data_IF_310865409754
#
_entry.id   IF_310865409754
#
_cell.length_a   1.000
_cell.length_b   1.000
_cell.length_c   1.000
_cell.angle_alpha   90.00
_cell.angle_beta   90.00
_cell.angle_gamma   90.00
#
_symmetry.space_group_name_H-M   'P 1'
#
loop_
_entity.id
_entity.type
_entity.pdbx_description
1 polymer ?
#
# COMPACT_ATOMS: atom_id res chain seq x y z
N UNK A 1 -20.32 5.37 6.70
CA UNK A 1 -19.72 5.51 7.87
C UNK A 1 -20.92 5.52 8.97
N UNK A 2 -20.18 4.98 10.23
CA UNK A 2 -20.93 4.84 11.52
C UNK A 2 -20.48 6.35 12.00
N UNK A 3 -21.40 6.36 13.08
CA UNK A 3 -21.93 7.76 14.04
C UNK A 3 -20.06 8.05 14.38
N UNK A 4 -19.17 7.37 14.99
CA UNK A 4 -18.12 7.03 15.56
C UNK A 4 -17.06 8.11 14.31
N UNK A 5 -17.15 6.90 13.46
CA UNK A 5 -16.50 7.30 11.73
C UNK A 5 -16.89 9.03 11.49
N UNK A 6 -17.77 9.34 11.70
CA UNK A 6 -18.11 10.77 11.08
C UNK A 6 -17.85 12.01 11.77
N UNK A 7 -17.97 11.28 13.20
CA UNK A 7 -17.11 12.51 13.91
C UNK A 7 -15.95 12.73 14.39
N UNK A 8 -15.03 11.50 13.89
CA UNK A 8 -13.70 11.64 13.58
C UNK A 8 -13.14 12.05 12.40
N UNK A 9 -14.30 12.18 11.41
CA UNK A 9 -13.92 12.81 10.13
C UNK A 9 -14.47 14.31 9.98
N UNK A 10 -15.27 14.39 11.06
CA UNK A 10 -15.65 16.10 11.55
C UNK A 10 -14.40 16.52 12.07
N UNK A 11 -13.71 15.92 13.18
CA UNK A 11 -12.09 16.26 13.65
C UNK A 11 -11.58 16.24 12.85
N UNK A 12 -11.05 15.40 11.99
CA UNK A 12 -9.83 15.45 10.66
C UNK A 12 -9.99 16.54 9.98
N UNK A 13 -11.33 17.04 9.50
CA UNK A 13 -11.51 18.10 8.65
C UNK A 13 -11.18 19.50 9.24
N UNK A 14 -11.35 19.37 10.52
CA UNK A 14 -10.71 20.59 11.32
C UNK A 14 -9.25 21.07 11.46
N UNK A 15 -8.52 19.75 11.92
CA UNK A 15 -7.55 19.98 11.40
C UNK A 15 -6.89 20.36 10.01
N UNK A 16 -7.29 19.54 9.08
CA UNK A 16 -6.59 19.40 7.75
C UNK A 16 -7.79 21.74 7.11
N UNK A 17 -8.53 22.15 7.85
CA UNK A 17 -8.54 23.60 7.81
C UNK A 17 -7.56 24.16 8.15
N UNK A 18 -7.05 23.83 9.50
CA UNK A 18 -6.16 24.86 10.27
C UNK A 18 -4.26 24.68 10.36
N UNK A 19 -4.30 23.32 9.46
CA UNK A 19 -2.62 22.82 9.53
C UNK A 19 -2.57 22.10 7.94
N UNK A 20 -1.35 21.36 7.56
CA UNK A 20 -0.95 21.00 6.52
C UNK A 20 -1.50 19.57 6.62
N UNK A 21 -2.01 18.59 6.19
CA UNK A 21 -2.02 17.22 5.94
C UNK A 21 -0.71 16.63 5.66
N UNK A 22 -0.16 15.23 6.28
CA UNK A 22 0.46 14.01 5.53
C UNK A 22 -0.45 13.09 6.26
N UNK A 23 -0.11 12.32 4.65
CA UNK A 23 -1.13 11.00 3.90
C UNK A 23 -0.08 9.70 4.04
N UNK A 24 -0.20 9.16 4.55
CA UNK A 24 0.60 7.59 4.72
C UNK A 24 -0.68 6.74 3.96
N UNK A 25 -0.40 6.07 2.93
CA UNK A 25 -1.80 5.49 2.41
C UNK A 25 -0.74 3.94 1.71
N UNK A 26 -1.58 3.21 1.85
CA UNK A 26 -0.99 2.05 0.51
C UNK A 26 -2.06 1.87 -0.65
N UNK A 27 -1.70 1.00 -1.38
CA UNK A 27 -2.29 1.24 -2.94
C UNK A 27 -3.44 0.30 -2.73
N UNK A 28 -3.45 -0.85 -2.77
CA UNK A 28 -4.17 -2.42 -2.99
C UNK A 28 -5.40 -1.69 -2.32
N UNK A 29 -6.27 -1.78 -2.79
CA UNK A 29 -7.78 -2.36 -2.46
C UNK A 29 -8.18 -0.76 -1.03
N UNK A 30 -7.04 0.11 -0.65
CA UNK A 30 -7.55 1.04 0.09
C UNK A 30 -7.30 2.29 -1.00
N UNK A 31 -6.46 2.74 -1.90
CA UNK A 31 -6.61 3.79 -2.82
C UNK A 31 -6.89 3.20 -3.69
N UNK A 32 -7.06 1.88 -4.93
CA UNK A 32 -6.96 1.67 -6.00
C UNK A 32 -8.30 0.52 -5.49
N UNK A 33 -9.03 0.88 -6.39
CA UNK A 33 -9.85 -0.24 -6.88
C UNK A 33 -9.16 -1.59 -7.78
N UNK A 34 -8.96 -3.12 -7.27
CA UNK A 34 -8.94 -4.05 -8.12
C UNK A 34 -9.98 -4.34 -8.87
N UNK A 35 -9.55 -4.76 -10.09
CA UNK A 35 -10.28 -5.96 -11.11
C UNK A 35 -10.95 -5.23 -11.79
N UNK A 36 -11.56 -3.93 -11.55
CA UNK A 36 -12.84 -3.34 -12.44
C UNK A 36 -12.69 -3.01 -13.74
N UNK A 37 -12.72 -3.58 -14.46
CA UNK A 37 -13.18 -3.50 -15.95
C UNK A 37 -13.87 -2.56 -16.47
N UNK A 38 -14.12 -1.64 -15.91
CA UNK A 38 -15.17 -0.66 -16.42
C UNK A 38 -14.19 0.94 -16.03
N UNK A 39 -13.41 0.64 -14.90
CA UNK A 39 -12.74 1.56 -15.11
C UNK A 39 -11.51 1.54 -16.25
N UNK A 40 -10.78 0.51 -16.38
CA UNK A 40 -10.82 0.68 -17.72
C UNK A 40 -10.82 0.59 -18.83
N UNK A 41 -12.40 0.81 -19.53
CA UNK A 41 -12.82 1.30 -20.28
C UNK A 41 -12.85 2.69 -20.33
N UNK A 42 -13.12 3.02 -19.41
CA UNK A 42 -12.94 5.07 -19.27
C UNK A 42 -11.24 5.57 -19.66
N UNK A 43 -10.23 4.47 -19.61
CA UNK A 43 -8.98 5.14 -19.85
C UNK A 43 -8.45 3.70 -20.74
N UNK A 44 -9.29 3.95 -22.06
CA UNK A 44 -9.19 2.68 -23.29
C UNK A 44 -7.67 3.08 -23.84
N UNK A 45 -7.03 3.92 -23.95
CA UNK A 45 -5.36 3.65 -24.22
C UNK A 45 -4.92 2.81 -23.46
N UNK A 46 -4.57 2.08 -22.34
CA UNK A 46 -4.44 1.02 -21.93
C UNK A 46 -4.85 -0.22 -21.25
N UNK A 47 -5.80 -0.36 -22.42
CA UNK A 47 -6.36 -2.25 -22.72
C UNK A 47 -6.84 -2.59 -21.59
N UNK A 48 -7.94 -2.66 -21.73
CA UNK A 48 -9.02 -4.15 -20.62
C UNK A 48 -8.05 -5.31 -20.17
N UNK A 49 -7.08 -4.80 -19.31
CA UNK A 49 -6.46 -5.89 -18.66
C UNK A 49 -6.52 -5.53 -17.04
N UNK A 50 -6.48 -6.57 -16.70
CA UNK A 50 -6.81 -6.54 -14.92
C UNK A 50 -5.79 -5.92 -14.20
N UNK A 51 -5.93 -4.74 -13.88
CA UNK A 51 -5.15 -3.76 -13.26
C UNK A 51 -5.86 -2.99 -11.80
N UNK A 52 -4.93 -2.42 -11.50
CA UNK A 52 -5.00 -1.79 -9.99
C UNK A 52 -5.00 -0.35 -10.73
N UNK A 53 -6.15 0.10 -10.29
CA UNK A 53 -6.68 1.51 -10.77
C UNK A 53 -6.79 2.51 -9.65
N UNK A 54 -6.17 3.84 -9.59
CA UNK A 54 -6.49 4.61 -8.25
C UNK A 54 -7.84 5.11 -8.70
N UNK A 55 -8.40 5.16 -7.38
CA UNK A 55 -10.12 5.89 -7.56
C UNK A 55 -9.51 7.49 -7.51
N UNK A 56 -10.11 8.38 -8.74
CA UNK A 56 -10.24 9.48 -9.12
C UNK A 56 -9.85 10.48 -8.45
N UNK A 57 -11.09 10.16 -7.54
CA UNK A 57 -11.21 11.35 -6.63
C UNK A 57 -10.02 11.63 -5.27
N UNK A 58 -9.13 10.10 -4.99
CA UNK A 58 -8.35 10.01 -4.57
C UNK A 58 -6.92 10.39 -5.02
N UNK A 59 -7.10 10.39 -6.65
CA UNK A 59 -5.86 10.37 -7.04
C UNK A 59 -5.72 12.13 -7.11
N UNK A 60 -6.87 12.70 -7.30
CA UNK A 60 -6.99 14.20 -7.43
C UNK A 60 -6.53 15.03 -6.06
N UNK A 61 -7.12 14.35 -5.34
CA UNK A 61 -6.97 14.51 -3.53
C UNK A 61 -5.37 14.31 -3.37
N UNK A 62 -4.39 13.71 -3.71
CA UNK A 62 -3.19 13.18 -3.12
C UNK A 62 -2.65 13.70 -4.18
N UNK A 63 -2.57 14.56 -5.47
CA UNK A 63 -1.74 15.01 -6.35
C UNK A 63 -1.90 16.23 -5.99
N UNK A 64 -3.28 17.28 -5.30
CA UNK A 64 -3.21 18.22 -5.19
C UNK A 64 -2.71 18.74 -3.47
N UNK A 65 -2.57 17.90 -2.61
CA UNK A 65 -2.06 18.07 -1.33
C UNK A 65 -0.98 18.74 -1.30
N UNK A 66 0.62 18.73 -1.78
CA UNK A 66 1.80 19.18 -2.21
C UNK A 66 1.42 20.84 -2.46
N UNK A 67 0.24 21.19 -3.09
CA UNK A 67 0.11 22.50 -3.63
C UNK A 67 -0.47 23.28 -2.32
N UNK A 68 -0.91 22.88 -1.44
CA UNK A 68 -1.62 23.42 -0.50
C UNK A 68 -0.15 23.10 0.73
N UNK A 69 1.13 22.78 0.62
CA UNK A 69 1.78 22.46 1.69
C UNK A 69 1.47 21.34 2.46
N UNK A 70 0.71 20.10 2.77
CA UNK A 70 0.41 19.36 2.90
C UNK A 70 1.56 17.90 2.29
N UNK A 71 1.86 16.97 2.58
CA UNK A 71 2.04 15.71 2.17
C UNK A 71 1.89 14.69 1.71
N UNK A 72 1.87 13.55 0.96
CA UNK A 72 1.49 12.38 0.90
C UNK A 72 2.94 11.20 0.38
N UNK A 73 2.65 10.07 1.25
CA UNK A 73 3.71 9.10 1.16
C UNK A 73 2.80 7.82 0.56
N UNK A 74 2.95 7.08 -0.42
CA UNK A 74 2.93 5.54 -0.28
C UNK A 74 3.46 5.09 0.51
N UNK A 75 3.04 3.91 0.82
CA UNK A 75 3.15 2.71 1.49
C UNK A 75 2.71 1.46 0.95
N UNK A 76 3.42 0.70 -0.07
CA UNK A 76 3.07 -0.44 -0.28
C UNK A 76 4.04 -1.51 -0.38
N UNK A 77 2.99 -2.73 -0.64
CA UNK A 77 3.66 -4.09 -1.00
C UNK A 77 4.64 -4.02 -2.49
N UNK A 78 3.76 -2.89 -3.47
CA UNK A 78 4.25 -2.91 -5.06
C UNK A 78 5.80 -2.53 -5.36
N UNK A 79 6.32 -3.42 -5.93
CA UNK A 79 7.79 -2.96 -6.49
C UNK A 79 7.41 -1.98 -7.47
N UNK A 80 8.61 -0.65 -7.33
CA UNK A 80 8.60 0.38 -7.72
C UNK A 80 8.41 0.60 -9.65
N UNK A 81 9.24 -0.36 -9.89
CA UNK A 81 9.31 -0.63 -11.35
C UNK A 81 9.50 -2.11 -12.14
N UNK A 82 8.55 -2.93 -11.71
CA UNK A 82 8.11 -4.34 -12.04
C UNK A 82 6.96 -4.28 -12.86
N UNK A 83 6.87 -4.34 -13.79
CA UNK A 83 5.42 -4.48 -14.55
C UNK A 83 4.88 -5.77 -13.88
N UNK A 84 3.55 -6.03 -13.58
CA UNK A 84 2.73 -7.33 -13.93
C UNK A 84 3.43 -8.32 -15.33
N UNK A 85 2.56 -9.33 -15.22
CA UNK A 85 2.73 -10.36 -16.45
C UNK A 85 1.47 -10.58 -16.28
N UNK A 86 0.82 -10.29 -17.68
CA UNK A 86 -0.23 -11.05 -17.72
C UNK A 86 -0.29 -13.06 -17.84
N UNK A 87 -0.81 -13.37 -16.78
CA UNK A 87 -0.68 -14.53 -16.79
C UNK A 87 -1.51 -15.64 -18.77
N UNK A 88 -2.24 -15.10 -18.93
CA UNK A 88 -2.81 -15.29 -19.92
C UNK A 88 -2.22 -14.81 -21.54
N UNK A 89 -1.48 -13.49 -21.66
CA UNK A 89 -0.85 -13.24 -22.68
C UNK A 89 0.87 -13.21 -22.54
N UNK A 90 1.36 -13.55 -21.06
CA UNK A 90 2.62 -13.47 -20.69
C UNK A 90 3.07 -11.82 -21.04
N UNK A 91 2.52 -10.99 -21.53
CA UNK A 91 2.87 -9.38 -21.80
C UNK A 91 2.99 -9.43 -20.55
N UNK A 92 3.99 -7.47 -20.04
CA UNK A 92 4.07 -7.10 -19.43
C UNK A 92 3.03 -6.15 -19.14
N UNK A 93 1.68 -5.88 -18.20
CA UNK A 93 1.19 -4.99 -17.55
C UNK A 93 1.81 -4.20 -16.99
N UNK A 94 1.69 -2.56 -17.02
CA UNK A 94 2.31 -1.82 -16.34
C UNK A 94 1.98 -1.84 -15.21
N UNK A 95 2.47 -0.98 -14.01
CA UNK A 95 1.73 -1.07 -12.51
C UNK A 95 0.81 0.33 -13.02
N UNK A 96 -0.81 -0.04 -12.97
CA UNK A 96 -1.52 1.06 -13.63
C UNK A 96 -1.40 2.31 -12.15
N UNK A 97 -1.15 1.87 -11.33
CA UNK A 97 -1.90 2.69 -9.84
C UNK A 97 -0.80 3.19 -9.65
N UNK A 98 0.81 3.20 -9.70
CA UNK A 98 1.90 3.85 -9.66
C UNK A 98 1.69 4.76 -10.76
N UNK A 99 1.60 4.87 -12.01
CA UNK A 99 1.54 5.49 -13.90
C UNK A 99 0.35 6.03 -13.37
N UNK A 100 -0.75 6.27 -12.92
CA UNK A 100 -1.92 6.93 -12.97
C UNK A 100 -1.48 7.92 -11.89
N UNK A 101 -1.20 7.68 -10.19
CA UNK A 101 -0.58 9.03 -9.44
C UNK A 101 0.13 9.41 -10.06
N UNK A 102 1.26 9.14 -10.74
CA UNK A 102 2.35 10.01 -11.44
C UNK A 102 1.88 10.75 -12.61
N UNK A 103 1.19 10.38 -13.03
CA UNK A 103 0.63 10.72 -14.23
C UNK A 103 1.49 11.02 -15.70
N UNK A 104 2.36 9.53 -15.61
CA UNK A 104 3.21 9.26 -16.67
C UNK A 104 4.63 9.28 -15.87
N UNK A 105 5.79 9.10 -17.21
CA UNK A 105 7.15 9.45 -16.32
C UNK A 105 7.67 10.91 -15.28
N UNK A 106 6.89 12.37 -15.98
CA UNK A 106 7.06 13.27 -15.50
C UNK A 106 6.69 13.53 -13.89
N UNK A 107 5.78 12.49 -13.70
CA UNK A 107 5.06 13.03 -12.01
C UNK A 107 5.69 12.17 -11.22
N UNK A 108 7.13 11.31 -11.39
CA UNK A 108 7.93 10.48 -11.09
C UNK A 108 8.88 11.22 -9.63
N UNK A 109 8.99 12.56 -10.52
CA UNK A 109 10.26 13.59 -9.58
C UNK A 109 9.27 13.68 -8.50
N UNK A 110 8.04 13.71 -8.33
CA UNK A 110 7.46 14.34 -6.71
C UNK A 110 6.88 13.51 -6.04
N UNK A 111 6.52 12.03 -6.17
CA UNK A 111 6.31 11.20 -5.24
C UNK A 111 7.41 10.62 -4.39
N UNK A 112 6.70 10.60 -3.23
CA UNK A 112 7.48 9.64 -2.11
C UNK A 112 7.02 8.99 -1.54
N UNK A 113 7.44 7.30 -1.72
CA UNK A 113 6.70 6.14 -1.63
C UNK A 113 7.82 5.45 -0.91
N UNK A 114 7.55 4.29 -0.23
CA UNK A 114 8.11 3.41 0.34
C UNK A 114 7.51 2.12 -0.39
N UNK A 115 8.17 1.68 -1.52
CA UNK A 115 7.91 0.51 -2.12
C UNK A 115 7.87 -1.06 -1.68
N UNK A 116 7.95 -1.91 -2.50
CA UNK A 116 8.38 -3.91 -2.21
C UNK A 116 8.54 -3.81 -0.77
N UNK A 117 7.28 -3.76 0.11
CA UNK A 117 7.21 -3.65 1.52
C UNK A 117 8.32 -3.32 2.38
N UNK A 118 8.76 -2.06 2.34
CA UNK A 118 9.55 -1.46 2.97
C UNK A 118 11.17 -1.30 2.70
N UNK A 119 11.55 -1.81 1.17
CA UNK A 119 12.55 -1.90 1.02
C UNK A 119 13.20 -0.62 0.06
N UNK A 120 12.34 -0.31 -0.65
CA UNK A 120 13.02 0.90 -1.48
C UNK A 120 11.91 2.07 -0.95
N UNK A 121 12.93 3.05 -0.92
CA UNK A 121 12.88 4.48 -1.09
C UNK A 121 12.55 4.90 -1.85
N UNK A 122 11.85 5.60 -2.63
CA UNK A 122 11.51 6.55 -3.93
C UNK A 122 11.29 7.81 -3.42
N UNK A 123 12.28 8.65 -3.52
CA UNK A 123 11.80 9.93 -3.47
C UNK A 123 12.70 10.67 -4.71
N UNK A 124 12.19 12.20 -5.31
CA UNK A 124 12.43 12.97 -6.31
C UNK A 124 13.15 12.11 -7.27
N UNK A 125 12.48 11.18 -7.91
CA UNK A 125 12.57 10.38 -8.99
C UNK A 125 13.84 9.31 -8.78
N UNK A 126 14.31 9.21 -7.21
CA UNK A 126 15.64 8.23 -7.44
C UNK A 126 15.07 6.94 -6.16
N UNK A 127 15.67 6.25 -6.48
CA UNK A 127 15.54 4.86 -5.87
C UNK A 127 16.59 4.35 -4.50
N UNK A 128 16.34 4.31 -3.65
CA UNK A 128 17.46 3.87 -2.67
C UNK A 128 16.88 2.95 -1.77
N UNK A 129 17.54 1.77 -1.47
CA UNK A 129 17.67 0.36 -0.69
C UNK A 129 17.38 0.99 0.62
N UNK A 130 16.31 0.83 1.20
CA UNK A 130 16.27 0.80 2.92
C UNK A 130 17.16 -0.49 3.60
N UNK A 131 17.99 -1.60 3.14
CA UNK A 131 18.40 -2.22 4.21
C UNK A 131 20.10 -2.43 3.89
N UNK A 132 20.74 -3.05 4.97
CA UNK A 132 21.69 -3.78 5.51
C UNK A 132 22.95 -3.97 4.83
N UNK A 133 23.20 -4.24 5.30
CA UNK A 133 25.14 -4.89 5.10
C UNK A 133 24.99 -5.51 3.76
N UNK A 134 26.02 -5.44 2.44
CA UNK A 134 26.26 -5.55 1.08
C UNK A 134 26.23 -7.42 1.52
N UNK A 135 26.89 -8.34 2.58
CA UNK A 135 27.01 -9.47 2.19
C UNK A 135 25.61 -10.19 2.53
N UNK A 136 24.73 -9.49 4.00
CA UNK A 136 23.26 -10.55 4.29
C UNK A 136 22.28 -10.06 3.07
N UNK A 137 22.73 -8.98 2.24
CA UNK A 137 21.45 -8.79 0.89
C UNK A 137 22.25 -9.96 -0.08
N UNK A 138 22.95 -10.45 -0.50
CA UNK A 138 23.66 -10.92 -1.07
C UNK A 138 23.17 -12.48 -1.06
N UNK A 139 23.05 -13.13 0.06
CA UNK A 139 23.14 -14.08 1.00
C UNK A 139 21.32 -14.36 0.61
N UNK A 140 20.73 -12.97 1.20
CA UNK A 140 18.97 -13.58 1.22
C UNK A 140 18.54 -13.53 -0.54
N UNK A 141 19.20 -12.49 -1.08
CA UNK A 141 19.08 -13.05 -2.75
C UNK A 141 18.99 -13.70 -3.01
N UNK A 142 20.33 -14.91 -2.60
CA UNK A 142 19.94 -16.10 -3.64
C UNK A 142 18.80 -17.58 -3.24
N UNK A 143 18.30 -17.07 -1.68
CA UNK A 143 17.35 -17.59 -1.19
C UNK A 143 16.40 -17.01 -1.48
N UNK A 144 16.18 -15.94 -2.08
CA UNK A 144 14.59 -15.28 -2.90
C UNK A 144 14.69 -15.25 -4.09
N UNK A 145 16.01 -15.96 -4.97
CA UNK A 145 15.71 -16.46 -6.41
C UNK A 145 15.43 -17.55 -6.00
N UNK A 146 15.99 -18.65 -5.62
CA UNK A 146 15.62 -19.81 -5.30
C UNK A 146 14.20 -19.69 -5.21
N UNK A 147 13.57 -19.87 -4.06
CA UNK A 147 11.75 -19.33 -3.91
C UNK A 147 11.39 -19.02 -4.86
N UNK A 148 11.61 -17.43 -5.43
CA UNK A 148 11.05 -17.40 -6.69
C UNK A 148 10.71 -18.11 -8.21
N UNK A 149 12.02 -18.55 -8.04
CA UNK A 149 11.96 -19.97 -9.63
C UNK A 149 11.17 -20.99 -9.12
N UNK A 150 11.19 -21.86 -7.75
CA UNK A 150 10.11 -22.61 -7.54
C UNK A 150 8.89 -22.12 -7.40
N UNK A 151 8.54 -20.72 -7.17
CA UNK A 151 7.23 -20.56 -7.15
C UNK A 151 6.58 -20.23 -8.56
N UNK A 152 7.47 -20.21 -9.60
CA UNK A 152 7.33 -19.45 -11.11
C UNK A 152 7.30 -20.74 -11.55
N UNK A 153 7.81 -22.53 -10.98
CA UNK A 153 7.81 -24.10 -11.36
C UNK A 153 6.39 -24.36 -10.69
N UNK A 154 5.96 -23.91 -9.37
CA UNK A 154 4.52 -24.18 -8.71
C UNK A 154 3.35 -23.66 -9.71
N UNK A 155 3.11 -22.90 -9.90
CA UNK A 155 2.45 -22.07 -10.84
C UNK A 155 2.22 -23.14 -12.30
N UNK A 156 3.20 -23.64 -12.67
CA UNK A 156 2.95 -24.13 -14.10
C UNK A 156 2.50 -25.32 -13.44
N UNK A 157 3.12 -26.40 -12.22
CA UNK A 157 2.05 -27.43 -12.20
C UNK A 157 0.45 -26.89 -11.25
N UNK A 158 0.13 -25.54 -10.80
CA UNK A 158 -1.14 -25.78 -10.52
C UNK A 158 -2.27 -25.40 -12.08
N UNK A 159 -0.99 -25.13 -13.38
CA UNK A 159 -2.23 -24.67 -14.34
C UNK A 159 -2.05 -26.50 -15.10
N UNK A 160 -0.99 -27.36 -14.68
CA UNK A 160 -1.59 -28.44 -15.16
C UNK A 160 -2.70 -29.35 -14.50
N UNK A 161 -2.85 -28.96 -13.04
CA UNK A 161 -3.89 -29.50 -12.58
C UNK A 161 -4.93 -28.89 -12.75
N UNK A 162 -5.29 -27.85 -12.57
CA UNK A 162 -6.20 -27.05 -12.57
C UNK A 162 -6.31 -26.09 -13.60
N UNK A 163 -6.51 -26.89 -14.64
CA UNK A 163 -6.54 -25.68 -16.37
C UNK A 163 -7.48 -24.30 -16.43
N UNK A 164 -8.07 -24.66 -15.79
CA UNK A 164 -9.07 -23.37 -15.79
C UNK A 164 -9.16 -22.39 -14.61
N UNK A 165 -7.95 -22.46 -14.04
CA UNK A 165 -7.59 -21.45 -12.90
C UNK A 165 -6.97 -20.37 -13.93
N UNK A 166 -6.13 -20.32 -14.94
CA UNK A 166 -5.54 -19.61 -15.66
C UNK A 166 -6.61 -18.22 -15.68
N UNK A 167 -6.29 -17.08 -15.31
CA UNK A 167 -6.59 -15.68 -15.02
C UNK A 167 -7.37 -15.64 -13.92
N UNK A 168 -7.42 -16.62 -12.60
CA UNK A 168 -7.72 -16.56 -11.72
C UNK A 168 -7.28 -16.69 -10.18
N UNK A 169 -5.70 -16.54 -10.63
CA UNK A 169 -4.53 -16.81 -9.70
C UNK A 169 -3.54 -16.17 -9.73
N UNK A 170 -3.09 -15.49 -8.75
CA UNK A 170 -2.01 -14.19 -9.19
C UNK A 170 -0.27 -15.50 -8.33
N UNK A 171 0.37 -15.63 -9.43
CA UNK A 171 1.61 -16.33 -8.45
C UNK A 171 2.98 -15.32 -9.33
N UNK A 172 3.57 -14.89 -8.57
CA UNK A 172 4.58 -13.93 -9.16
C UNK A 172 6.13 -14.22 -8.12
N UNK A 173 7.42 -13.94 -8.72
CA UNK A 173 8.79 -13.83 -8.04
C UNK A 173 8.33 -12.13 -8.42
N UNK A 174 8.33 -11.42 -6.60
CA UNK A 174 9.41 -9.74 -6.93
C UNK A 174 10.31 -10.16 -6.19
N UNK A 175 11.32 -9.38 -6.79
CA UNK A 175 12.71 -9.56 -5.79
C UNK A 175 12.79 -9.38 -4.46
N UNK A 176 11.69 -9.02 -3.62
CA UNK A 176 11.23 -9.49 -1.91
C UNK A 176 10.46 -9.94 -1.79
N UNK A 177 9.88 -10.53 -2.15
CA UNK A 177 7.94 -11.14 -2.24
C UNK A 177 8.25 -12.29 -3.51
N UNK A 178 7.88 -13.69 -3.00
CA UNK A 178 6.88 -14.42 -3.52
C UNK A 178 5.94 -15.12 -3.05
N UNK A 179 4.78 -15.19 -3.92
CA UNK A 179 3.40 -15.14 -3.50
C UNK A 179 2.74 -16.02 -4.44
N UNK A 180 2.17 -16.59 -3.81
CA UNK A 180 0.38 -17.07 -4.91
C UNK A 180 -0.62 -16.63 -3.85
N UNK A 181 -1.98 -15.81 -4.93
CA UNK A 181 -2.85 -15.82 -4.56
C UNK A 181 -3.93 -17.09 -5.56
N UNK A 182 -4.45 -17.84 -4.29
CA UNK A 182 -6.15 -18.63 -5.20
C UNK A 182 -7.01 -17.96 -5.08
N UNK A 183 -7.03 -16.83 -4.19
CA UNK A 183 -8.74 -16.49 -3.57
C UNK A 183 -9.90 -16.36 -5.11
N UNK A 184 -9.61 -15.81 -5.69
CA UNK A 184 -10.20 -15.41 -7.00
C UNK A 184 -11.12 -16.82 -7.60
N UNK A 185 -9.80 -17.89 -8.00
CA UNK A 185 -10.20 -19.43 -7.81
C UNK A 185 -10.92 -19.86 -7.22
N UNK A 186 -10.84 -19.72 -6.21
CA UNK A 186 -11.76 -20.18 -4.64
C UNK A 186 -13.61 -19.69 -4.42
N UNK A 187 -13.25 -18.41 -4.64
CA UNK A 187 -14.64 -17.87 -5.03
C UNK A 187 -15.17 -18.60 -6.33
N UNK A 188 -14.44 -18.53 -7.44
CA UNK A 188 -15.48 -19.56 -9.21
C UNK A 188 -15.91 -21.12 -8.49
N UNK A 189 -14.75 -21.36 -7.50
CA UNK A 189 -14.37 -23.17 -7.55
C UNK A 189 -14.20 -23.27 -6.52
N UNK A 190 -15.52 -23.37 -4.86
CA UNK A 190 -14.67 -23.09 -3.76
C UNK A 190 -13.76 -24.86 -3.36
N UNK A 191 -14.92 -26.01 -3.81
CA UNK A 191 -13.92 -27.41 -3.56
C UNK A 191 -12.44 -27.15 -4.51
N UNK A 192 -12.37 -26.71 -5.55
CA UNK A 192 -10.64 -26.86 -6.25
C UNK A 192 -10.04 -25.68 -6.01
N UNK A 193 -10.90 -24.90 -5.44
CA UNK A 193 -10.09 -23.40 -4.59
C UNK A 193 -9.19 -24.16 -3.28
N UNK A 194 -10.17 -24.49 -2.31
CA UNK A 194 -9.78 -25.38 -1.59
C UNK A 194 -8.76 -26.57 -1.46
N UNK A 195 -9.05 -27.53 -2.62
CA UNK A 195 -7.40 -28.45 -2.75
C UNK A 195 -6.27 -27.97 -3.10
N UNK A 196 -6.45 -26.77 -3.81
CA UNK A 196 -5.21 -26.02 -4.45
C UNK A 196 -4.76 -25.34 -3.51
N UNK A 197 -5.66 -24.79 -2.84
CA UNK A 197 -5.05 -23.84 -1.80
C UNK A 197 -3.98 -24.88 -0.45
N UNK A 198 -4.45 -25.71 -0.62
CA UNK A 198 -3.73 -26.86 0.43
C UNK A 198 -2.46 -27.23 0.06
N UNK A 199 -2.50 -27.42 -1.45
CA UNK A 199 -1.28 -27.87 -2.32
C UNK A 199 -0.59 -26.69 -2.42
N UNK A 200 -0.85 -26.05 -2.71
CA UNK A 200 0.05 -24.65 -2.42
C UNK A 200 0.64 -23.89 -1.32
N UNK A 201 -0.28 -24.12 -0.39
CA UNK A 201 0.30 -23.98 1.11
C UNK A 201 1.61 -25.44 1.43
N UNK A 202 1.10 -26.77 1.48
CA UNK A 202 2.43 -27.72 1.34
C UNK A 202 3.39 -27.67 -0.04
N UNK A 203 3.39 -26.83 -0.83
CA UNK A 203 4.43 -27.04 -1.34
C UNK A 203 5.36 -25.69 -1.16
N UNK A 204 5.20 -24.68 -1.10
CA UNK A 204 5.24 -23.48 -0.41
C UNK A 204 6.17 -23.27 1.20
N UNK A 205 5.83 -24.65 1.67
CA UNK A 205 6.72 -24.84 2.98
C UNK A 205 8.02 -25.49 2.84
N UNK A 206 7.41 -26.76 1.97
CA UNK A 206 8.28 -27.77 1.70
C UNK A 206 9.66 -26.97 0.88
N UNK A 207 9.44 -25.81 -0.11
CA UNK A 207 10.44 -25.10 -0.30
C UNK A 207 11.23 -24.28 0.63
N UNK A 208 10.73 -23.55 1.96
CA UNK A 208 11.90 -23.19 2.84
C UNK A 208 11.98 -24.02 3.66
N UNK A 209 12.38 -25.54 3.56
CA UNK A 209 13.21 -26.44 4.16
C UNK A 209 13.45 -27.31 3.36
N UNK A 210 13.40 -27.44 2.08
CA UNK A 210 14.42 -28.20 0.98
C UNK A 210 15.85 -28.46 1.54
N UNK A 211 16.16 -29.83 1.33
CA UNK A 211 18.14 -29.49 1.76
C UNK A 211 18.57 -28.99 0.44
N UNK A 212 18.39 -29.17 -0.35
CA UNK A 212 19.05 -28.18 -1.65
C UNK A 212 18.81 -26.83 -2.06
N UNK A 213 17.72 -26.19 -0.44
CA UNK A 213 17.61 -24.54 -0.92
C UNK A 213 19.15 -23.98 -0.50
N UNK A 214 19.48 -22.90 -0.69
CA UNK A 214 20.34 -21.65 -0.10
C UNK A 214 20.08 -21.61 0.96
N UNK A 215 21.32 -21.53 1.89
CA UNK A 215 21.10 -20.76 2.98
C UNK A 215 20.03 -20.00 3.49
N UNK A 216 19.23 -19.86 4.29
CA UNK A 216 18.00 -18.59 4.25
C UNK A 216 18.86 -17.95 5.77
N UNK A 217 19.12 -16.95 5.43
CA UNK A 217 20.19 -16.07 6.54
C UNK A 217 19.68 -16.16 7.71
N UNK A 218 20.29 -16.36 9.20
CA UNK A 218 19.00 -15.91 10.15
C UNK A 218 17.70 -16.05 10.32
N UNK A 219 16.86 -17.06 9.69
CA UNK A 219 15.22 -17.06 8.76
C UNK A 219 15.12 -15.61 8.76
N UNK A 220 15.92 -14.81 7.58
CA UNK A 220 15.33 -13.72 7.36
C UNK A 220 14.02 -13.54 6.32
N UNK A 221 14.05 -14.65 5.66
CA UNK A 221 13.01 -14.89 4.79
C UNK A 221 12.24 -15.93 5.29
N UNK A 222 10.59 -15.69 5.48
CA UNK A 222 9.78 -16.47 6.40
C UNK A 222 8.17 -16.81 5.50
N UNK A 223 7.51 -17.76 5.74
CA UNK A 223 6.51 -17.65 4.95
C UNK A 223 5.44 -17.56 5.78
N UNK A 224 4.39 -16.91 4.85
CA UNK A 224 3.30 -16.53 5.85
C UNK A 224 1.58 -16.48 5.24
N UNK A 225 0.56 -17.39 5.71
CA UNK A 225 -0.76 -16.54 4.53
C UNK A 225 -1.07 -15.68 5.60
N UNK A 226 -1.63 -14.78 4.50
CA UNK A 226 -2.21 -13.00 4.36
C UNK A 226 -3.87 -13.58 4.71
N UNK A 227 -4.23 -12.97 5.40
CA UNK A 227 -5.41 -12.80 5.50
C UNK A 227 -6.74 -13.27 4.14
N UNK A 228 -6.31 -12.47 3.94
CA UNK A 228 -6.56 -12.35 1.96
C UNK A 228 -6.35 -14.04 0.93
N UNK A 229 -6.17 -14.82 1.95
CA UNK A 229 -5.55 -16.23 0.99
C UNK A 229 -4.57 -15.75 0.61
N UNK A 230 -3.69 -14.97 0.43
CA UNK A 230 -2.41 -15.11 0.15
C UNK A 230 -1.21 -15.43 0.60
N UNK A 231 -0.73 -16.33 -0.29
CA UNK A 231 0.92 -17.29 0.64
C UNK A 231 1.82 -16.62 -0.07
N UNK A 232 2.85 -16.09 1.11
CA UNK A 232 4.08 -15.29 0.46
C UNK A 232 5.21 -16.20 1.05
N UNK A 233 6.50 -15.84 0.89
CA UNK A 233 7.64 -15.90 1.56
C UNK A 233 7.97 -14.46 1.09
N UNK A 234 8.30 -13.76 2.58
CA UNK A 234 8.94 -12.58 2.70
C UNK A 234 9.82 -12.11 3.63
N UNK A 235 10.57 -11.65 3.91
CA UNK A 235 11.67 -10.92 4.44
C UNK A 235 11.56 -10.59 5.69
N UNK A 236 11.48 -10.84 6.96
CA UNK A 236 11.16 -10.31 8.11
C UNK A 236 11.24 -8.63 8.50
N UNK A 237 12.34 -8.35 7.79
CA UNK A 237 13.08 -7.13 8.07
C UNK A 237 12.51 -6.37 6.92
N UNK A 238 11.85 -6.58 6.25
CA UNK A 238 10.91 -5.72 4.94
C UNK A 238 9.41 -5.87 5.02
N UNK A 239 9.08 -4.78 5.93
CA UNK A 239 7.83 -4.69 6.27
C UNK A 239 7.64 -3.31 6.06
N UNK A 240 6.06 -2.58 5.83
CA UNK A 240 5.61 -1.63 5.81
C UNK A 240 6.35 -0.34 7.24
N UNK A 241 5.93 -1.00 8.56
CA UNK A 241 6.84 -0.44 9.62
C UNK A 241 8.40 0.10 9.06
N UNK A 242 9.39 -0.88 8.80
CA UNK A 242 10.77 -0.51 8.33
C UNK A 242 10.91 0.21 7.69
N UNK A 243 10.13 0.41 6.44
CA UNK A 243 10.22 1.27 5.61
C UNK A 243 10.08 2.62 5.78
N UNK A 244 8.74 2.79 6.51
CA UNK A 244 8.60 4.08 7.19
C UNK A 244 9.10 4.56 8.05
N UNK A 245 9.68 3.99 9.12
CA UNK A 245 10.91 4.23 10.16
C UNK A 245 12.28 4.84 9.51
N UNK A 246 12.93 3.88 8.39
CA UNK A 246 13.59 4.48 7.80
C UNK A 246 13.78 5.37 6.82
N UNK A 247 12.60 6.14 6.32
CA UNK A 247 11.94 6.69 5.18
C UNK A 247 12.81 8.09 5.49
N UNK A 248 12.40 8.43 7.42
CA UNK A 248 12.84 10.20 7.36
C UNK A 248 11.18 11.05 7.05
N UNK A 249 9.90 9.87 6.63
CA UNK A 249 8.86 10.60 6.54
C UNK A 249 7.88 11.22 8.14
N UNK A 250 8.54 9.83 8.57
CA UNK A 250 7.61 10.54 9.97
C UNK A 250 8.43 11.67 10.58
N UNK A 251 9.64 11.92 10.23
CA UNK A 251 10.19 13.27 11.10
C UNK A 251 9.75 14.60 10.17
N UNK A 252 9.40 14.19 8.69
CA UNK A 252 8.79 15.62 8.15
C UNK A 252 7.49 15.62 8.80
N UNK A 253 6.55 14.30 8.65
CA UNK A 253 5.05 14.84 9.10
C UNK A 253 4.92 15.21 10.38
N UNK A 254 5.97 15.16 11.36
CA UNK A 254 5.88 15.47 12.55
C UNK A 254 6.22 17.31 12.52
N UNK A 255 7.27 17.49 11.77
CA UNK A 255 8.22 19.00 11.74
C UNK A 255 6.55 19.22 10.96
N UNK A 256 5.68 19.13 9.87
CA UNK A 256 4.76 19.61 9.40
C UNK A 256 4.18 20.37 10.62
N UNK A 257 3.34 19.41 11.85
CA UNK A 257 2.69 19.81 12.68
C UNK A 257 1.29 19.78 12.69
N UNK A 258 0.40 19.19 11.27
CA UNK A 258 -0.60 18.78 11.50
C UNK A 258 -1.21 17.71 11.54
N UNK A 259 -2.16 17.55 10.98
CA UNK A 259 -2.61 16.18 11.00
C UNK A 259 -1.83 15.13 10.21
N UNK A 260 -2.29 14.05 10.58
CA UNK A 260 -1.58 12.03 10.08
C UNK A 260 -2.76 11.62 9.60
N UNK A 261 -2.83 11.33 8.62
CA UNK A 261 -3.67 10.36 8.30
C UNK A 261 -2.92 9.13 7.56
N UNK A 262 -3.55 7.89 8.37
CA UNK A 262 -2.90 6.44 7.64
C UNK A 262 -4.26 5.53 7.19
N UNK A 263 -4.15 5.33 5.77
CA UNK A 263 -4.98 4.43 5.21
C UNK A 263 -4.65 3.55 4.64
N UNK A 264 -5.39 2.31 4.97
CA UNK A 264 -5.31 1.31 4.71
C UNK A 264 -6.76 -0.15 4.62
N UNK A 265 -6.48 -1.16 4.15
CA UNK A 265 -7.62 -2.19 4.21
C UNK A 265 -6.94 -3.23 4.96
N UNK A 266 -6.00 -3.87 5.72
CA UNK A 266 -5.25 -4.43 5.87
C UNK A 266 -5.23 -4.58 7.19
N UNK A 267 -5.81 -4.08 8.10
CA UNK A 267 -5.15 -4.10 9.99
C UNK A 267 -5.79 -5.12 10.84
N UNK A 268 -5.89 -6.54 10.28
CA UNK A 268 -6.21 -7.31 11.24
C UNK A 268 -4.62 -7.85 11.96
N UNK A 269 -4.73 -8.70 12.41
CA UNK A 269 -3.72 -9.22 13.57
C UNK A 269 -2.02 -9.56 12.37
N UNK A 270 -2.47 -10.16 11.50
CA UNK A 270 -1.34 -10.51 10.37
C UNK A 270 -1.36 -9.16 9.20
N UNK A 271 -2.43 -8.51 9.13
CA UNK A 271 -1.96 -7.32 8.38
C UNK A 271 -1.15 -6.39 8.09
N UNK A 272 -0.54 -6.40 7.06
CA UNK A 272 0.61 -5.31 6.31
C UNK A 272 0.20 -3.89 6.62
N UNK A 273 -0.78 -3.08 6.71
CA UNK A 273 -1.29 -2.02 6.92
C UNK A 273 -0.95 -1.73 8.60
N UNK A 274 -1.57 -2.54 9.18
CA UNK A 274 -1.03 -2.63 10.57
C UNK A 274 0.40 -2.29 11.05
N UNK A 275 1.54 -2.62 10.49
CA UNK A 275 2.41 -2.39 10.84
C UNK A 275 2.48 -0.94 10.77
N UNK A 276 2.36 -0.39 9.38
CA UNK A 276 2.65 1.11 8.69
C UNK A 276 1.64 1.95 10.52
N UNK A 277 0.59 1.65 10.73
CA UNK A 277 0.03 2.03 11.90
C UNK A 277 0.82 2.09 13.19
N UNK A 278 1.65 1.08 13.48
CA UNK A 278 2.17 1.02 14.55
C UNK A 278 3.39 1.63 14.66
N UNK A 279 3.79 1.95 13.35
CA UNK A 279 4.81 2.68 13.10
C UNK A 279 4.97 4.14 13.55
N UNK A 280 3.59 4.43 12.99
CA UNK A 280 3.49 6.04 13.07
C UNK A 280 2.76 5.92 14.59
N UNK A 281 2.06 4.84 14.90
CA UNK A 281 1.58 5.26 16.24
C UNK A 281 3.00 5.31 17.30
N UNK A 282 3.81 4.55 17.28
CA UNK A 282 4.98 4.65 18.40
C UNK A 282 6.05 5.71 18.16
N UNK A 283 5.77 6.26 17.09
CA UNK A 283 6.44 7.77 16.61
C UNK A 283 6.24 8.43 17.09
N UNK A 284 4.72 8.92 17.05
CA UNK A 284 3.63 10.11 17.58
C UNK A 284 3.55 10.11 18.88
N UNK A 285 3.08 9.39 19.47
CA UNK A 285 3.00 8.73 21.11
C UNK A 285 4.68 9.23 21.70
N UNK A 286 5.61 8.64 21.48
CA UNK A 286 7.24 8.84 21.61
C UNK A 286 7.07 10.87 21.75
N UNK A 287 6.19 11.09 20.90
CA UNK A 287 7.18 12.60 20.51
C UNK A 287 5.68 13.34 21.46
N UNK A 288 4.48 13.02 22.21
CA UNK A 288 3.26 13.13 22.73
C UNK A 288 2.39 14.11 21.60
N UNK A 289 2.21 13.66 20.11
CA UNK A 289 1.44 14.12 19.18
C UNK A 289 0.20 12.94 18.69
N UNK A 290 -0.06 11.81 19.55
CA UNK A 290 -0.83 11.26 19.07
C UNK A 290 -1.73 11.68 18.65
N UNK A 291 -2.82 12.98 19.04
CA UNK A 291 -3.97 13.28 19.16
C UNK A 291 -3.93 13.85 18.06
N UNK A 292 -3.20 14.42 16.68
CA UNK A 292 -2.86 14.68 15.67
C UNK A 292 -3.37 13.21 14.48
N UNK A 293 -3.05 11.95 15.15
CA UNK A 293 -3.43 10.98 13.98
C UNK A 293 -4.42 10.02 13.93
N UNK A 294 -4.44 10.02 12.91
CA UNK A 294 -5.66 9.56 12.49
C UNK A 294 -5.92 8.16 11.56
N UNK A 295 -6.51 7.12 11.81
CA UNK A 295 -6.13 6.21 11.01
C UNK A 295 -7.74 6.23 9.98
N UNK A 296 -7.41 5.42 8.86
CA UNK A 296 -8.96 5.28 7.71
C UNK A 296 -8.83 3.52 7.46
N UNK A 297 -9.91 2.88 7.95
CA UNK A 297 -9.97 1.85 7.39
C UNK A 297 -10.95 1.69 5.89
N UNK A 298 -10.46 1.07 5.32
CA UNK A 298 -11.58 0.53 4.24
C UNK A 298 -11.69 -0.71 4.09
N UNK A 299 -13.48 -0.74 4.32
CA UNK A 299 -13.67 -2.11 4.70
C UNK A 299 -13.58 -3.48 3.61
N UNK A 300 -13.70 -2.92 2.35
CA UNK A 300 -14.18 -3.51 1.13
C UNK A 300 -15.03 -4.73 1.02
N UNK A 301 -16.48 -4.24 2.09
CA UNK A 301 -17.29 -5.07 2.37
C UNK A 301 -17.33 -6.12 3.02
N UNK A 302 -16.08 -6.09 3.42
CA UNK A 302 -16.08 -7.02 4.96
C UNK A 302 -17.05 -6.24 5.92
N UNK A 303 -18.07 -5.87 6.57
CA UNK A 303 -18.90 -5.89 7.28
C UNK A 303 -18.09 -6.44 9.01
N UNK A 304 -17.43 -7.21 9.10
CA UNK A 304 -17.26 -7.95 10.54
C UNK A 304 -15.68 -7.44 10.90
N UNK A 305 -14.73 -7.17 9.87
CA UNK A 305 -13.70 -6.00 10.71
C UNK A 305 -13.43 -5.33 11.14
N UNK A 306 -15.27 -5.16 11.55
CA UNK A 306 -14.94 -3.74 12.39
C UNK A 306 -14.15 -4.44 14.09
N UNK A 307 -14.53 -5.43 14.47
CA UNK A 307 -13.95 -6.48 15.49
C UNK A 307 -12.48 -6.71 15.58
N UNK A 308 -11.76 -6.58 14.65
CA UNK A 308 -10.37 -6.18 14.21
C UNK A 308 -9.91 -4.46 14.42
N UNK A 309 -10.84 -4.04 15.38
CA UNK A 309 -10.37 -2.94 15.95
C UNK A 309 -9.10 -2.86 16.18
N UNK A 310 -8.28 -2.25 15.14
CA UNK A 310 -6.86 -1.76 15.44
C UNK A 310 -6.83 -1.26 16.82
N UNK A 311 -6.27 -2.04 17.66
CA UNK A 311 -6.02 -1.67 19.20
C UNK A 311 -5.38 -0.21 19.45
N UNK A 312 -5.57 0.65 18.15
CA UNK A 312 -5.14 1.62 18.06
C UNK A 312 -5.94 3.00 18.96
N UNK A 313 -4.93 3.30 19.96
CA UNK A 313 -5.56 4.73 21.07
C UNK A 313 -6.22 5.69 20.04
N UNK A 314 -6.06 5.48 18.19
CA UNK A 314 -6.21 7.03 17.72
C UNK A 314 -7.38 6.60 17.03
N UNK A 315 -8.03 7.83 16.74
CA UNK A 315 -9.62 8.07 16.15
C UNK A 315 -9.54 7.20 14.81
N UNK A 316 -10.39 6.32 14.34
CA UNK A 316 -10.17 5.40 13.60
C UNK A 316 -11.84 6.21 12.56
N UNK A 317 -11.92 6.27 11.97
CA UNK A 317 -12.43 5.97 10.50
C UNK A 317 -12.84 5.05 9.56
N UNK A 318 -13.88 4.84 9.64
CA UNK A 318 -14.29 3.34 8.76
C UNK A 318 -15.17 3.91 7.56
N UNK A 319 -14.19 3.67 6.08
CA UNK A 319 -15.16 3.86 4.50
C UNK A 319 -15.34 2.42 4.47
N UNK A 320 -16.91 2.46 3.48
CA UNK A 320 -17.08 1.45 2.95
C UNK A 320 -16.20 0.71 1.97
N UNK A 321 -15.59 1.35 1.08
CA UNK A 321 -14.62 1.23 -0.04
C UNK A 321 -13.78 2.41 -0.77
N UNK A 322 -12.87 2.15 -1.32
CA UNK A 322 -12.52 3.20 -1.80
C UNK A 322 -13.00 4.71 -2.33
N UNK A 323 -14.21 4.22 -2.89
CA UNK A 323 -14.96 5.22 -3.67
C UNK A 323 -15.29 6.13 -2.46
N UNK A 324 -15.84 5.84 -1.05
CA UNK A 324 -16.35 6.74 0.13
C UNK A 324 -14.80 6.90 1.16
N UNK A 325 -14.01 6.88 0.15
CA UNK A 325 -12.82 7.04 0.87
C UNK A 325 -12.24 8.21 -0.20
N UNK A 326 -12.55 7.90 -1.48
CA UNK A 326 -12.53 9.08 -2.23
C UNK A 326 -13.00 10.37 -1.88
N UNK A 327 -14.73 10.15 -1.61
CA UNK A 327 -14.98 11.43 -0.93
C UNK A 327 -14.57 12.17 0.04
N UNK A 328 -14.26 11.51 1.21
CA UNK A 328 -13.64 11.74 2.31
C UNK A 328 -11.92 12.92 1.77
N UNK A 329 -11.46 12.09 1.02
CA UNK A 329 -10.12 12.71 0.63
C UNK A 329 -10.12 13.98 0.10
N UNK A 330 -11.64 13.78 -0.86
CA UNK A 330 -11.67 15.19 -1.21
C UNK A 330 -12.15 16.26 -0.56
N UNK A 331 -12.71 16.47 0.56
CA UNK A 331 -12.71 17.37 1.16
C UNK A 331 -11.55 17.95 2.09
N UNK A 332 -10.82 16.74 2.72
CA UNK A 332 -9.55 17.50 2.96
C UNK A 332 -8.74 18.25 2.58
N UNK A 333 -8.65 17.53 1.10
CA UNK A 333 -7.94 18.37 0.04
C UNK A 333 -8.52 19.69 -0.03
N UNK A 334 -9.99 19.86 -0.38
CA UNK A 334 -10.85 20.81 -0.54
C UNK A 334 -10.30 21.92 0.87
N UNK A 335 -10.44 21.16 2.20
CA UNK A 335 -9.69 21.73 3.38
C UNK A 335 -8.83 22.85 3.31
N UNK A 336 -7.66 21.90 3.03
CA UNK A 336 -6.25 22.46 2.96
C UNK A 336 -6.23 23.51 1.62
N UNK A 337 -6.81 23.19 0.63
CA UNK A 337 -6.48 24.53 -0.59
C UNK A 337 -7.65 25.55 -0.14
N UNK A 338 -8.06 25.50 0.83
CA UNK A 338 -8.78 26.91 1.00
C UNK A 338 -7.52 27.61 2.16
N UNK A 339 -7.07 26.87 3.52
CA UNK A 339 -6.35 26.97 4.37
C UNK A 339 -5.07 28.15 3.49
N UNK A 340 -4.21 27.24 2.26
CA UNK A 340 -3.29 27.56 1.98
C UNK A 340 -3.52 29.16 1.34
N UNK A 341 -4.91 28.99 0.37
CA UNK A 341 -5.17 30.36 -0.34
C UNK A 341 -5.06 32.03 0.70
N UNK A 342 -5.76 31.70 2.16
CA UNK A 342 -6.32 32.19 2.88
C UNK A 342 -4.88 32.95 3.70
N UNK A 343 -3.75 31.86 4.22
CA UNK A 343 -2.50 32.08 4.13
C UNK A 343 -1.67 33.10 3.46
N UNK A 344 -1.84 32.64 1.77
CA UNK A 344 -0.98 33.35 1.09
C UNK A 344 -1.65 34.90 1.04
N UNK A 345 -3.25 35.37 1.38
CA UNK A 345 -4.08 36.62 1.45
C UNK A 345 -3.28 37.61 2.51
N UNK A 346 -3.12 36.39 3.53
CA UNK A 346 -2.70 36.94 4.80
C UNK A 346 -1.28 37.66 4.84
N UNK A 347 -0.07 36.78 3.87
CA UNK A 347 1.19 37.21 4.09
C UNK A 347 1.42 38.28 3.34
N UNK A 348 0.71 38.32 1.57
CA UNK A 348 0.50 39.65 0.98
C UNK A 348 -0.03 40.94 1.91
N UNK A 349 -1.06 40.59 2.42
CA UNK A 349 -1.76 42.01 3.06
C UNK A 349 -1.02 42.15 4.34
N UNK A 350 -0.06 41.60 5.07
CA UNK A 350 0.89 42.05 6.47
C UNK A 350 2.39 42.50 5.29
N UNK A 351 2.71 41.75 4.34
CA UNK A 351 3.69 42.57 3.58
C UNK A 351 3.54 43.83 2.85
N UNK A 352 2.52 44.13 2.32
CA UNK A 352 1.70 45.44 2.11
C UNK A 352 1.48 46.61 2.73
N UNK A 353 1.17 45.91 4.16
CA UNK A 353 1.33 47.09 5.49
C UNK A 353 2.47 47.59 5.77
N UNK A 354 3.52 46.56 5.88
CA UNK A 354 5.13 47.03 5.77
C UNK A 354 5.89 47.83 5.35
N UNK A 355 5.27 47.73 3.66
CA UNK A 355 6.19 48.59 3.17
C UNK A 355 5.17 50.13 2.76
N UNK A 356 5.02 50.58 3.44
CA UNK A 356 3.85 51.73 3.71
C UNK A 356 4.47 52.25 5.28
#
# INVERSE_FOLDING_TARGET
>A
MDAESRQNAARLLRFSAEKPVSVFTDLDKTSCVEGCREYAAENESETGKKGCFMQPDIRRALTSLPESGSAYYIVTGRHWKDARVDDVTGEKIPDGAFHDLLGGVNAFEKAAAVAGHGRLLVKDGNTTVLSRSANEAFKEQKFERYIGENVLKLKQEIFKRWPDARGHILAEYKKHLSYVNVAEYAEINPEAGKEMAAFVDKEMRAMMTAKDAPENPNNALFYTVEPTGSMEVRSRNQSKRNGVEKSGFLEQAYKQGGAVLVMGDSFGKNGTDRDMVEAVRDYFTAKGAQDRVFVVHVLNGEQNRLTDKTDSCFPTIAVKDPNELGQLMKLVAGQSKTRARTETVLKQTLANKRGR
#
